data_IF_945144280806
#
_entry.id   IF_945144280806
#
_cell.length_a   1.000
_cell.length_b   1.000
_cell.length_c   1.000
_cell.angle_alpha   90.00
_cell.angle_beta   90.00
_cell.angle_gamma   90.00
#
_symmetry.space_group_name_H-M   'P 1'
#
loop_
_entity.id
_entity.type
_entity.pdbx_description
1 polymer ?
2 non-polymer ?
3 water ?
#
# COMPACT_ATOMS: atom_id res chain seq x y z
N UNK A 4 -19.42 -17.83 -19.61
CA UNK A 4 -18.72 -19.05 -19.06
C UNK A 4 -17.42 -18.64 -18.37
N UNK A 5 -16.92 -17.46 -18.73
CA UNK A 5 -15.69 -16.94 -18.15
C UNK A 5 -15.87 -16.74 -16.64
N UNK A 6 -16.79 -15.87 -16.26
CA UNK A 6 -17.06 -15.57 -14.85
C UNK A 6 -17.77 -16.70 -14.12
N UNK A 7 -17.06 -17.33 -13.18
CA UNK A 7 -17.66 -18.40 -12.38
C UNK A 7 -18.19 -17.71 -11.13
N UNK A 8 -18.41 -18.46 -10.06
CA UNK A 8 -18.92 -17.86 -8.83
C UNK A 8 -17.90 -18.04 -7.73
N UNK A 9 -16.79 -17.29 -7.79
CA UNK A 9 -15.73 -17.38 -6.79
C UNK A 9 -16.18 -16.96 -5.40
N UNK A 10 -15.56 -17.57 -4.40
CA UNK A 10 -15.87 -17.25 -3.02
C UNK A 10 -14.61 -16.71 -2.38
N UNK A 11 -14.71 -16.31 -1.12
CA UNK A 11 -13.59 -15.78 -0.37
C UNK A 11 -12.44 -16.79 -0.23
N UNK A 12 -12.74 -18.07 -0.35
CA UNK A 12 -11.73 -19.09 -0.20
C UNK A 12 -11.45 -19.80 -1.53
N UNK A 13 -11.80 -19.13 -2.62
CA UNK A 13 -11.56 -19.68 -3.96
C UNK A 13 -10.19 -19.16 -4.42
N UNK A 14 -9.27 -20.08 -4.77
CA UNK A 14 -7.94 -19.63 -5.23
C UNK A 14 -8.06 -18.62 -6.37
N UNK A 15 -7.05 -17.73 -6.49
CA UNK A 15 -7.03 -16.71 -7.54
C UNK A 15 -5.66 -16.52 -8.17
N UNK A 16 -5.63 -16.42 -9.49
CA UNK A 16 -4.41 -16.17 -10.23
C UNK A 16 -4.26 -14.66 -10.31
N UNK A 17 -3.35 -14.11 -9.50
CA UNK A 17 -3.08 -12.68 -9.44
C UNK A 17 -1.76 -12.50 -10.19
N UNK A 18 -1.87 -12.18 -11.48
CA UNK A 18 -0.69 -12.04 -12.29
C UNK A 18 -0.18 -13.46 -12.50
N UNK A 19 1.10 -13.69 -12.25
CA UNK A 19 1.70 -15.01 -12.41
C UNK A 19 1.83 -15.69 -11.05
N UNK A 20 1.13 -15.15 -10.05
CA UNK A 20 1.17 -15.70 -8.70
C UNK A 20 -0.17 -16.34 -8.28
N UNK A 21 -0.10 -17.57 -7.76
CA UNK A 21 -1.30 -18.28 -7.28
C UNK A 21 -1.62 -17.95 -5.83
N UNK A 22 -2.83 -17.46 -5.58
CA UNK A 22 -3.26 -17.14 -4.23
C UNK A 22 -4.20 -18.25 -3.76
N UNK A 23 -4.09 -18.64 -2.47
CA UNK A 23 -4.91 -19.69 -1.87
C UNK A 23 -6.33 -19.20 -1.60
N UNK A 24 -6.48 -17.92 -1.32
CA UNK A 24 -7.79 -17.33 -1.05
C UNK A 24 -7.81 -15.88 -1.49
N UNK A 25 -8.95 -15.22 -1.29
CA UNK A 25 -9.11 -13.84 -1.70
C UNK A 25 -9.27 -12.84 -0.55
N UNK A 26 -8.79 -13.22 0.63
CA UNK A 26 -8.83 -12.37 1.80
C UNK A 26 -7.42 -11.76 1.93
N UNK A 27 -7.23 -10.60 1.31
CA UNK A 27 -5.93 -9.96 1.30
C UNK A 27 -5.64 -9.07 2.51
N UNK A 28 -4.37 -9.03 2.91
CA UNK A 28 -3.95 -8.19 4.02
C UNK A 28 -3.48 -6.85 3.45
N UNK A 29 -4.23 -5.80 3.72
CA UNK A 29 -3.90 -4.49 3.21
C UNK A 29 -2.61 -3.94 3.84
N UNK A 30 -1.90 -3.08 3.11
CA UNK A 30 -0.64 -2.48 3.61
C UNK A 30 -0.96 -1.63 4.87
N UNK A 31 -0.22 -1.85 5.94
CA UNK A 31 -0.47 -1.16 7.18
C UNK A 31 0.78 -0.68 7.91
N UNK A 32 0.95 0.62 8.02
CA UNK A 32 2.11 1.17 8.72
C UNK A 32 1.93 0.87 10.20
N UNK A 33 2.97 0.32 10.81
CA UNK A 33 2.92 -0.03 12.21
C UNK A 33 4.04 0.63 13.04
N UNK A 34 5.02 1.22 12.36
CA UNK A 34 6.17 1.87 13.04
C UNK A 34 6.69 0.99 14.18
N UNK A 35 7.01 -0.25 13.86
CA UNK A 35 7.51 -1.20 14.84
C UNK A 35 8.98 -1.49 14.63
N UNK A 36 9.64 -0.64 13.85
CA UNK A 36 11.07 -0.79 13.59
C UNK A 36 11.86 0.49 13.89
N UNK A 37 12.30 0.68 15.16
CA UNK A 37 13.07 1.87 15.55
C UNK A 37 14.07 2.20 14.47
N UNK A 38 14.86 1.21 14.07
CA UNK A 38 15.81 1.38 12.97
C UNK A 38 15.00 0.90 11.77
N UNK A 39 15.29 1.41 10.59
CA UNK A 39 14.51 1.01 9.42
C UNK A 39 14.70 -0.46 9.01
N UNK A 40 15.28 -1.27 9.89
CA UNK A 40 15.56 -2.67 9.59
C UNK A 40 14.63 -3.68 10.24
N UNK A 41 13.80 -4.37 9.43
CA UNK A 41 12.87 -5.37 9.95
C UNK A 41 13.63 -6.49 10.67
N UNK A 42 13.10 -6.96 11.80
CA UNK A 42 13.78 -8.01 12.53
C UNK A 42 12.85 -9.16 12.86
N UNK A 43 13.22 -9.91 13.88
CA UNK A 43 12.41 -11.04 14.27
C UNK A 43 10.96 -10.67 14.57
N UNK A 44 10.75 -9.54 15.21
CA UNK A 44 9.39 -9.14 15.54
C UNK A 44 8.49 -9.11 14.30
N UNK A 45 9.04 -8.65 13.17
CA UNK A 45 8.27 -8.60 11.92
C UNK A 45 8.09 -10.01 11.37
N UNK A 46 9.09 -10.87 11.61
CA UNK A 46 9.02 -12.26 11.17
C UNK A 46 7.84 -12.91 11.86
N UNK A 47 7.60 -12.49 13.11
CA UNK A 47 6.50 -13.06 13.89
C UNK A 47 5.18 -12.44 13.47
N UNK A 48 5.18 -11.12 13.34
CA UNK A 48 3.96 -10.41 12.95
C UNK A 48 3.43 -10.86 11.59
N UNK A 49 4.26 -10.82 10.58
CA UNK A 49 3.86 -11.24 9.25
C UNK A 49 3.61 -12.73 9.16
N UNK A 50 4.39 -13.51 9.92
CA UNK A 50 4.20 -14.93 9.88
C UNK A 50 2.88 -15.36 10.48
N UNK A 51 2.41 -14.60 11.45
CA UNK A 51 1.15 -14.93 12.09
C UNK A 51 0.00 -14.80 11.12
N UNK A 52 0.21 -13.94 10.11
CA UNK A 52 -0.81 -13.65 9.11
C UNK A 52 -0.46 -14.23 7.73
N UNK A 53 0.34 -15.28 7.70
CA UNK A 53 0.74 -15.88 6.44
C UNK A 53 -0.40 -16.57 5.69
N UNK A 54 -1.53 -16.79 6.36
CA UNK A 54 -2.68 -17.44 5.73
C UNK A 54 -3.37 -16.51 4.73
N UNK A 55 -3.03 -15.22 4.77
CA UNK A 55 -3.60 -14.23 3.85
C UNK A 55 -3.38 -14.65 2.40
N UNK A 56 -4.41 -14.53 1.56
CA UNK A 56 -4.26 -14.90 0.17
C UNK A 56 -3.05 -14.19 -0.38
N UNK A 57 -2.74 -13.05 0.26
CA UNK A 57 -1.61 -12.27 -0.14
C UNK A 57 -1.43 -11.18 0.90
N UNK A 58 -0.20 -11.03 1.37
CA UNK A 58 0.12 -10.00 2.35
C UNK A 58 0.78 -8.82 1.63
N UNK A 59 0.17 -7.63 1.73
CA UNK A 59 0.76 -6.43 1.15
C UNK A 59 1.45 -5.80 2.36
N UNK A 60 2.77 -5.72 2.33
CA UNK A 60 3.54 -5.16 3.44
C UNK A 60 3.18 -3.74 3.84
N UNK A 61 3.76 -3.32 4.95
CA UNK A 61 3.59 -1.96 5.45
C UNK A 61 4.32 -1.08 4.43
N UNK A 62 3.88 0.16 4.25
CA UNK A 62 4.54 1.05 3.31
C UNK A 62 6.01 1.10 3.73
N UNK A 63 6.90 0.98 2.76
CA UNK A 63 8.33 0.98 3.02
C UNK A 63 9.03 2.05 2.19
N UNK A 64 9.85 2.86 2.89
CA UNK A 64 10.60 3.96 2.31
C UNK A 64 11.65 3.51 1.31
N UNK A 65 11.55 4.04 0.09
CA UNK A 65 12.48 3.68 -0.97
C UNK A 65 13.79 4.46 -0.84
N UNK A 66 13.81 5.45 0.06
CA UNK A 66 14.98 6.26 0.30
C UNK A 66 14.79 7.15 1.55
N UNK A 67 15.88 7.75 2.05
CA UNK A 67 15.78 8.62 3.23
C UNK A 67 14.85 9.81 2.98
N UNK A 68 14.90 10.32 1.76
CA UNK A 68 14.10 11.47 1.34
C UNK A 68 12.61 11.16 1.25
N UNK A 69 12.30 9.88 1.05
CA UNK A 69 10.91 9.45 0.93
C UNK A 69 10.21 9.28 2.28
N UNK A 70 10.96 9.39 3.39
CA UNK A 70 10.38 9.19 4.71
C UNK A 70 9.53 10.32 5.27
N UNK A 71 8.41 9.96 5.87
CA UNK A 71 7.51 10.93 6.46
C UNK A 71 7.07 10.50 7.86
N UNK A 72 7.38 9.25 8.21
CA UNK A 72 7.00 8.67 9.50
C UNK A 72 8.17 7.88 10.11
N UNK A 73 8.52 8.22 11.34
CA UNK A 73 9.63 7.58 12.02
C UNK A 73 9.33 6.13 12.38
N UNK A 74 10.39 5.36 12.60
CA UNK A 74 10.31 3.94 12.96
C UNK A 74 9.68 3.10 11.84
N UNK A 75 9.81 3.60 10.63
CA UNK A 75 9.27 2.94 9.44
C UNK A 75 10.38 2.20 8.69
N UNK A 76 10.07 1.04 8.10
CA UNK A 76 11.09 0.29 7.38
C UNK A 76 11.57 0.93 6.09
N UNK A 77 12.83 0.65 5.75
CA UNK A 77 13.41 1.18 4.55
C UNK A 77 13.79 0.03 3.61
N UNK A 78 14.24 0.38 2.41
CA UNK A 78 14.64 -0.62 1.46
C UNK A 78 15.63 -0.01 0.44
N UNK A 79 16.65 0.66 0.99
CA UNK A 79 17.70 1.27 0.18
C UNK A 79 19.08 0.95 0.79
N UNK A 80 19.07 0.08 1.78
CA UNK A 80 20.29 -0.31 2.47
C UNK A 80 20.42 -1.83 2.54
N UNK A 81 21.65 -2.34 2.53
CA UNK A 81 21.84 -3.78 2.61
C UNK A 81 21.29 -4.32 3.93
N UNK A 82 21.52 -3.61 5.03
CA UNK A 82 21.03 -4.06 6.33
C UNK A 82 19.51 -4.24 6.30
N UNK A 83 18.82 -3.28 5.67
CA UNK A 83 17.36 -3.34 5.54
C UNK A 83 16.99 -4.53 4.67
N UNK A 84 17.61 -4.63 3.50
CA UNK A 84 17.34 -5.75 2.59
C UNK A 84 17.55 -7.10 3.26
N UNK A 85 18.56 -7.21 4.10
CA UNK A 85 18.82 -8.46 4.81
C UNK A 85 17.72 -8.66 5.86
N UNK A 86 17.29 -7.56 6.47
CA UNK A 86 16.23 -7.65 7.45
C UNK A 86 14.96 -8.16 6.81
N UNK A 87 14.64 -7.62 5.63
CA UNK A 87 13.45 -8.04 4.90
C UNK A 87 13.53 -9.50 4.46
N UNK A 88 14.71 -9.93 4.02
CA UNK A 88 14.89 -11.30 3.56
C UNK A 88 14.48 -12.29 4.67
N UNK A 89 14.83 -11.96 5.92
CA UNK A 89 14.46 -12.82 7.02
C UNK A 89 12.94 -12.81 7.20
N UNK A 90 12.30 -11.67 6.93
CA UNK A 90 10.85 -11.56 7.03
C UNK A 90 10.19 -12.35 5.87
N UNK A 91 10.66 -12.12 4.65
CA UNK A 91 10.12 -12.80 3.46
C UNK A 91 10.26 -14.32 3.62
N UNK A 92 11.37 -14.73 4.19
CA UNK A 92 11.64 -16.14 4.40
C UNK A 92 10.68 -16.69 5.47
N UNK A 93 10.41 -15.88 6.49
CA UNK A 93 9.52 -16.31 7.55
C UNK A 93 8.10 -16.50 7.00
N UNK A 94 7.65 -15.57 6.15
CA UNK A 94 6.32 -15.66 5.56
C UNK A 94 6.22 -16.93 4.72
N UNK A 95 7.22 -17.14 3.86
CA UNK A 95 7.24 -18.33 3.01
C UNK A 95 7.23 -19.65 3.81
N UNK A 96 7.97 -19.68 4.91
CA UNK A 96 8.02 -20.88 5.76
C UNK A 96 6.65 -21.21 6.32
N UNK A 97 5.74 -20.24 6.27
CA UNK A 97 4.38 -20.48 6.75
C UNK A 97 3.34 -20.51 5.63
N UNK A 98 3.80 -20.63 4.39
CA UNK A 98 2.89 -20.74 3.27
C UNK A 98 2.32 -19.49 2.64
N UNK A 99 2.82 -18.33 3.05
CA UNK A 99 2.30 -17.09 2.51
C UNK A 99 2.99 -16.51 1.31
N UNK A 100 2.45 -15.40 0.82
CA UNK A 100 2.99 -14.64 -0.32
C UNK A 100 3.01 -13.18 0.15
N UNK A 101 4.09 -12.46 -0.10
CA UNK A 101 4.16 -11.09 0.34
C UNK A 101 4.63 -10.12 -0.72
N UNK A 102 3.99 -8.95 -0.77
CA UNK A 102 4.34 -7.91 -1.71
C UNK A 102 4.89 -6.72 -0.92
N UNK A 103 5.99 -6.14 -1.38
CA UNK A 103 6.55 -4.99 -0.69
C UNK A 103 5.93 -3.74 -1.34
N UNK A 104 5.36 -2.85 -0.51
CA UNK A 104 4.75 -1.63 -1.04
C UNK A 104 5.80 -0.52 -1.03
N UNK A 105 6.13 0.00 -2.21
CA UNK A 105 7.13 1.04 -2.38
C UNK A 105 6.57 2.42 -2.02
N UNK A 106 7.15 3.00 -0.97
CA UNK A 106 6.69 4.25 -0.41
C UNK A 106 7.55 5.50 -0.58
N UNK A 107 6.85 6.61 -0.84
CA UNK A 107 7.44 7.94 -0.94
C UNK A 107 6.33 8.90 -0.49
N UNK A 108 6.50 9.49 0.69
CA UNK A 108 5.50 10.38 1.26
C UNK A 108 5.38 11.74 0.57
N UNK A 109 6.35 12.08 -0.26
CA UNK A 109 6.31 13.36 -0.95
C UNK A 109 6.22 14.53 0.00
N UNK A 110 5.24 15.41 -0.22
CA UNK A 110 5.06 16.59 0.64
C UNK A 110 4.57 16.25 2.06
N UNK A 111 4.10 15.04 2.28
CA UNK A 111 3.62 14.68 3.61
C UNK A 111 4.81 14.28 4.49
N UNK A 112 5.63 15.29 4.83
CA UNK A 112 6.82 15.07 5.64
C UNK A 112 7.25 16.38 6.33
N UNK A 113 8.39 16.33 6.99
CA UNK A 113 8.90 17.49 7.73
C UNK A 113 10.42 17.40 7.78
N UNK A 114 11.10 18.56 7.89
CA UNK A 114 12.55 18.56 7.96
C UNK A 114 13.06 17.70 9.12
N UNK A 115 12.35 17.70 10.25
CA UNK A 115 12.74 16.92 11.41
C UNK A 115 12.88 15.43 11.17
N UNK A 116 12.00 14.87 10.32
CA UNK A 116 12.02 13.46 9.99
C UNK A 116 12.87 13.22 8.74
N UNK A 117 13.01 14.28 7.96
CA UNK A 117 13.78 14.25 6.73
C UNK A 117 15.26 14.19 7.12
N UNK A 118 16.07 13.48 6.33
CA UNK A 118 17.50 13.37 6.63
C UNK A 118 18.23 14.70 6.45
N UNK A 119 19.10 15.02 7.41
CA UNK A 119 19.85 16.28 7.38
C UNK A 119 18.95 17.51 7.27
N UNK A 120 17.75 17.41 7.86
CA UNK A 120 16.83 18.53 7.83
C UNK A 120 16.55 19.07 6.44
N UNK A 121 16.60 18.19 5.47
CA UNK A 121 16.34 18.59 4.09
C UNK A 121 14.86 18.93 3.88
N UNK A 122 14.58 19.77 2.91
CA UNK A 122 13.21 20.16 2.64
C UNK A 122 12.45 19.09 1.83
N UNK A 123 11.25 18.70 2.30
CA UNK A 123 10.43 17.69 1.62
C UNK A 123 10.16 18.06 0.16
N UNK A 124 10.22 17.06 -0.73
CA UNK A 124 10.00 17.28 -2.15
C UNK A 124 8.59 16.91 -2.57
N UNK A 125 8.17 17.41 -3.72
CA UNK A 125 6.84 17.15 -4.20
C UNK A 125 6.75 17.73 -5.60
N UNK A 126 5.64 17.45 -6.31
CA UNK A 126 5.49 17.98 -7.67
C UNK A 126 5.35 19.53 -7.66
N UNK A 127 4.64 20.07 -6.68
CA UNK A 127 4.46 21.53 -6.56
C UNK A 127 4.74 21.98 -5.13
N UNK A 128 5.18 23.23 -4.99
CA UNK A 128 5.50 23.79 -3.67
C UNK A 128 4.22 24.19 -2.95
N UNK A 129 3.40 23.21 -2.63
CA UNK A 129 2.14 23.46 -1.94
C UNK A 129 2.12 22.65 -0.66
N UNK A 130 1.97 23.32 0.48
CA UNK A 130 1.93 22.62 1.76
C UNK A 130 0.64 21.83 1.91
N UNK A 131 0.69 20.72 2.66
CA UNK A 131 -0.50 19.93 2.88
C UNK A 131 -1.18 20.47 4.13
N UNK A 132 -2.24 21.25 3.92
CA UNK A 132 -2.98 21.85 5.01
C UNK A 132 -3.47 20.84 6.05
N UNK A 133 -3.33 21.20 7.32
CA UNK A 133 -3.77 20.35 8.41
C UNK A 133 -3.14 18.96 8.45
N UNK A 134 -2.28 18.67 7.49
CA UNK A 134 -1.62 17.36 7.44
C UNK A 134 -0.55 17.23 8.51
N UNK A 135 -0.43 16.03 9.05
CA UNK A 135 0.57 15.78 10.07
C UNK A 135 1.32 14.51 9.77
N UNK A 136 2.52 14.43 10.29
CA UNK A 136 3.33 13.26 10.10
C UNK A 136 3.93 12.84 11.42
N UNK A 137 4.44 11.62 11.46
CA UNK A 137 5.01 11.08 12.68
C UNK A 137 6.51 11.39 12.76
N UNK A 138 6.87 12.22 13.73
CA UNK A 138 8.28 12.60 13.89
C UNK A 138 8.85 12.36 15.30
N UNK A 139 10.16 12.17 15.36
CA UNK A 139 10.85 11.99 16.63
C UNK A 139 11.58 13.31 16.93
N UNK A 140 11.10 14.05 17.92
CA UNK A 140 11.70 15.32 18.29
C UNK A 140 13.10 15.15 18.91
N UNK A 141 13.85 16.24 18.96
CA UNK A 141 15.21 16.24 19.51
C UNK A 141 15.35 15.68 20.93
N UNK A 142 14.31 15.78 21.74
CA UNK A 142 14.34 15.28 23.11
C UNK A 142 14.03 13.78 23.19
N UNK A 143 14.14 13.07 22.07
CA UNK A 143 13.87 11.64 22.08
C UNK A 143 12.40 11.28 22.08
N UNK A 144 11.52 12.27 22.22
CA UNK A 144 10.07 12.04 22.22
C UNK A 144 9.58 11.93 20.75
N UNK A 145 8.39 11.38 20.51
CA UNK A 145 7.89 11.25 19.14
C UNK A 145 6.37 11.47 19.10
N UNK A 146 5.86 12.02 18.01
CA UNK A 146 4.43 12.26 17.93
C UNK A 146 4.00 12.98 16.68
N UNK A 147 2.71 13.27 16.55
CA UNK A 147 2.20 13.97 15.37
C UNK A 147 2.74 15.40 15.30
N UNK A 148 3.11 15.82 14.08
CA UNK A 148 3.65 17.16 13.86
C UNK A 148 3.17 17.66 12.49
N UNK A 149 2.75 18.92 12.40
CA UNK A 149 2.27 19.50 11.14
C UNK A 149 3.28 19.31 10.02
N UNK A 150 2.81 19.01 8.82
CA UNK A 150 3.73 18.81 7.69
C UNK A 150 4.27 20.18 7.23
N UNK A 151 5.49 20.23 6.70
CA UNK A 151 6.06 21.50 6.25
C UNK A 151 5.81 21.79 4.78
N UNK A 152 6.27 22.94 4.31
CA UNK A 152 6.08 23.35 2.92
C UNK A 152 7.16 22.73 2.05
N UNK A 153 6.76 21.91 1.08
CA UNK A 153 7.70 21.24 0.17
C UNK A 153 8.23 22.15 -0.94
N UNK A 154 9.26 21.69 -1.64
CA UNK A 154 9.82 22.42 -2.77
C UNK A 154 9.46 21.60 -4.00
N UNK A 155 9.17 22.27 -5.11
CA UNK A 155 8.83 21.60 -6.35
C UNK A 155 10.03 20.87 -6.90
N UNK A 156 9.85 19.61 -7.28
CA UNK A 156 10.95 18.83 -7.84
C UNK A 156 11.40 19.39 -9.19
N UNK A 157 12.71 19.53 -9.38
CA UNK A 157 13.24 20.02 -10.64
C UNK A 157 12.95 18.94 -11.69
N UNK A 158 12.64 19.36 -12.93
CA UNK A 158 12.35 18.42 -14.00
C UNK A 158 13.42 17.34 -14.13
N UNK A 159 14.69 17.75 -14.07
CA UNK A 159 15.78 16.80 -14.19
C UNK A 159 16.00 15.99 -12.90
N UNK A 160 15.16 16.22 -11.89
CA UNK A 160 15.30 15.49 -10.64
C UNK A 160 14.40 14.26 -10.58
N UNK A 161 13.38 14.26 -11.42
CA UNK A 161 12.43 13.15 -11.46
C UNK A 161 13.05 11.81 -11.82
N UNK A 162 14.02 11.79 -12.75
CA UNK A 162 14.67 10.53 -13.14
C UNK A 162 15.34 9.85 -11.93
N UNK A 163 15.81 10.66 -11.00
CA UNK A 163 16.46 10.14 -9.81
C UNK A 163 15.45 9.44 -8.90
N UNK A 164 14.26 10.01 -8.77
CA UNK A 164 13.24 9.41 -7.94
C UNK A 164 12.88 8.05 -8.52
N UNK A 165 12.72 8.00 -9.84
CA UNK A 165 12.38 6.77 -10.53
C UNK A 165 13.47 5.72 -10.25
N UNK A 166 14.73 6.13 -10.31
CA UNK A 166 15.84 5.23 -10.05
C UNK A 166 15.77 4.66 -8.64
N UNK A 167 15.34 5.51 -7.67
CA UNK A 167 15.21 5.06 -6.28
C UNK A 167 14.16 3.94 -6.23
N UNK A 168 13.08 4.11 -6.97
CA UNK A 168 12.03 3.09 -7.05
C UNK A 168 12.59 1.81 -7.66
N UNK A 169 13.33 1.96 -8.76
CA UNK A 169 13.93 0.82 -9.44
C UNK A 169 14.87 0.08 -8.50
N UNK A 170 15.66 0.83 -7.74
CA UNK A 170 16.60 0.25 -6.80
C UNK A 170 15.88 -0.51 -5.70
N UNK A 171 14.79 0.06 -5.20
CA UNK A 171 14.02 -0.59 -4.15
C UNK A 171 13.48 -1.91 -4.70
N UNK A 172 12.94 -1.89 -5.92
CA UNK A 172 12.40 -3.11 -6.49
C UNK A 172 13.50 -4.15 -6.64
N UNK A 173 14.69 -3.72 -7.03
CA UNK A 173 15.81 -4.65 -7.21
C UNK A 173 16.22 -5.33 -5.91
N UNK A 174 16.17 -4.60 -4.81
CA UNK A 174 16.53 -5.19 -3.52
C UNK A 174 15.39 -6.07 -3.07
N UNK A 175 14.18 -5.69 -3.43
CA UNK A 175 12.98 -6.46 -3.06
C UNK A 175 13.01 -7.83 -3.72
N UNK A 176 13.32 -7.86 -5.02
CA UNK A 176 13.38 -9.13 -5.74
C UNK A 176 14.48 -10.01 -5.20
N UNK A 177 15.61 -9.40 -4.87
CA UNK A 177 16.73 -10.14 -4.32
C UNK A 177 16.39 -10.65 -2.91
N UNK A 178 15.53 -9.94 -2.20
CA UNK A 178 15.12 -10.37 -0.85
C UNK A 178 14.10 -11.51 -0.89
N UNK A 179 13.61 -11.84 -2.07
CA UNK A 179 12.67 -12.96 -2.17
C UNK A 179 11.20 -12.63 -2.24
N UNK A 180 10.88 -11.34 -2.20
CA UNK A 180 9.50 -10.89 -2.28
C UNK A 180 8.81 -11.47 -3.49
N UNK A 181 7.55 -11.86 -3.32
CA UNK A 181 6.79 -12.43 -4.40
C UNK A 181 6.36 -11.35 -5.41
N UNK A 182 6.01 -10.15 -4.92
CA UNK A 182 5.56 -9.02 -5.76
C UNK A 182 5.97 -7.67 -5.14
N UNK A 183 5.66 -6.58 -5.85
CA UNK A 183 5.89 -5.22 -5.34
C UNK A 183 4.66 -4.43 -5.69
N UNK A 184 4.25 -3.54 -4.78
CA UNK A 184 3.07 -2.70 -5.03
C UNK A 184 3.53 -1.26 -5.01
N UNK A 185 3.25 -0.56 -6.10
CA UNK A 185 3.63 0.85 -6.16
C UNK A 185 2.58 1.62 -5.40
N UNK A 186 2.99 2.26 -4.31
CA UNK A 186 2.04 3.03 -3.53
C UNK A 186 1.77 4.33 -4.25
N UNK A 187 0.55 4.52 -4.74
CA UNK A 187 0.17 5.73 -5.43
C UNK A 187 -1.18 6.19 -4.92
N UNK A 188 -1.42 5.93 -3.64
CA UNK A 188 -2.68 6.29 -3.03
C UNK A 188 -2.45 7.05 -1.72
N UNK A 189 -3.55 7.41 -1.06
CA UNK A 189 -3.48 8.11 0.19
C UNK A 189 -2.66 9.36 0.17
N UNK A 190 -2.69 10.04 -0.97
CA UNK A 190 -2.00 11.30 -1.16
C UNK A 190 -0.50 11.31 -0.96
N UNK A 191 0.18 10.22 -1.29
CA UNK A 191 1.64 10.19 -1.15
C UNK A 191 2.23 10.77 -2.45
N UNK A 192 3.55 10.77 -2.59
CA UNK A 192 4.23 11.39 -3.76
C UNK A 192 3.63 11.09 -5.14
N UNK A 193 3.43 9.80 -5.46
CA UNK A 193 2.86 9.48 -6.79
C UNK A 193 1.45 10.03 -6.95
N UNK A 194 0.68 9.97 -5.88
CA UNK A 194 -0.70 10.46 -5.90
C UNK A 194 -0.70 11.98 -6.09
N UNK A 195 0.28 12.65 -5.49
CA UNK A 195 0.42 14.08 -5.59
C UNK A 195 0.60 14.56 -7.05
N UNK A 196 1.25 13.74 -7.88
CA UNK A 196 1.42 14.12 -9.27
C UNK A 196 0.12 13.94 -10.05
N UNK A 197 -0.63 12.91 -9.70
CA UNK A 197 -1.90 12.58 -10.35
C UNK A 197 -3.03 13.57 -10.11
N UNK A 198 -3.11 14.09 -8.91
CA UNK A 198 -4.18 15.02 -8.55
C UNK A 198 -3.94 16.46 -9.03
N UNK A 199 -4.98 17.07 -9.57
CA UNK A 199 -4.88 18.44 -10.06
C UNK A 199 -4.55 19.43 -8.95
N UNK A 200 -5.18 19.27 -7.79
CA UNK A 200 -4.95 20.17 -6.68
C UNK A 200 -3.54 20.22 -6.15
N UNK A 201 -2.81 19.13 -6.33
CA UNK A 201 -1.44 19.04 -5.82
C UNK A 201 -0.37 19.14 -6.90
N UNK A 202 -0.78 19.05 -8.16
CA UNK A 202 0.17 19.14 -9.25
C UNK A 202 -0.11 20.37 -10.12
N UNK A 203 0.77 21.37 -9.98
CA UNK A 203 0.66 22.62 -10.73
C UNK A 203 1.83 22.76 -11.70
N UNK A 204 2.58 21.69 -11.90
CA UNK A 204 3.73 21.71 -12.79
C UNK A 204 3.41 22.17 -14.22
N UNK A 205 4.35 22.87 -14.85
CA UNK A 205 4.15 23.36 -16.23
C UNK A 205 5.04 22.63 -17.22
N UNK A 206 5.84 21.67 -16.73
CA UNK A 206 6.71 20.88 -17.61
C UNK A 206 5.94 19.67 -18.13
N UNK A 207 6.63 18.67 -18.63
CA UNK A 207 5.95 17.49 -19.18
C UNK A 207 5.36 16.54 -18.12
N UNK A 208 5.55 16.89 -16.85
CA UNK A 208 5.03 16.06 -15.77
C UNK A 208 3.84 16.69 -15.08
N UNK A 209 3.12 17.54 -15.81
CA UNK A 209 1.95 18.19 -15.26
C UNK A 209 1.23 18.98 -16.32
N UNK A 210 0.00 19.39 -16.02
CA UNK A 210 -0.75 20.17 -16.97
C UNK A 210 -1.93 19.43 -17.59
N UNK A 211 -1.75 18.15 -17.84
CA UNK A 211 -2.82 17.35 -18.43
C UNK A 211 -2.84 15.98 -17.79
N UNK A 212 -3.86 15.18 -18.12
CA UNK A 212 -4.00 13.82 -17.60
C UNK A 212 -2.75 13.01 -17.96
N UNK A 213 -2.35 13.09 -19.22
CA UNK A 213 -1.18 12.35 -19.69
C UNK A 213 0.08 12.79 -18.93
N UNK A 214 0.21 14.08 -18.65
CA UNK A 214 1.40 14.56 -17.94
C UNK A 214 1.40 14.18 -16.47
N UNK A 215 0.26 14.37 -15.80
CA UNK A 215 0.16 14.05 -14.39
C UNK A 215 0.44 12.56 -14.12
N UNK A 216 0.21 11.71 -15.11
CA UNK A 216 0.45 10.28 -14.95
C UNK A 216 1.80 9.86 -15.50
N UNK A 217 2.52 10.79 -16.13
CA UNK A 217 3.81 10.46 -16.71
C UNK A 217 4.79 9.86 -15.70
N UNK A 218 5.03 10.57 -14.59
CA UNK A 218 5.94 10.10 -13.56
C UNK A 218 5.47 8.78 -12.94
N UNK A 219 4.19 8.71 -12.53
CA UNK A 219 3.69 7.47 -11.95
C UNK A 219 3.92 6.25 -12.86
N UNK A 220 3.65 6.41 -14.16
CA UNK A 220 3.84 5.31 -15.11
C UNK A 220 5.31 5.00 -15.31
N UNK A 221 6.17 6.01 -15.14
CA UNK A 221 7.61 5.76 -15.30
C UNK A 221 8.06 4.89 -14.12
N UNK A 222 7.47 5.12 -12.95
CA UNK A 222 7.79 4.34 -11.76
C UNK A 222 7.34 2.92 -11.99
N UNK A 223 6.10 2.76 -12.44
CA UNK A 223 5.53 1.46 -12.73
C UNK A 223 6.43 0.71 -13.75
N UNK A 224 6.79 1.38 -14.83
CA UNK A 224 7.61 0.72 -15.83
C UNK A 224 8.95 0.33 -15.24
N UNK A 225 9.50 1.22 -14.41
CA UNK A 225 10.78 0.96 -13.79
C UNK A 225 10.76 -0.33 -12.96
N UNK A 226 9.78 -0.47 -12.07
CA UNK A 226 9.70 -1.67 -11.23
C UNK A 226 9.27 -2.91 -12.01
N UNK A 227 8.44 -2.72 -13.03
CA UNK A 227 7.98 -3.86 -13.84
C UNK A 227 9.17 -4.44 -14.63
N UNK A 228 10.23 -3.66 -14.84
CA UNK A 228 11.38 -4.20 -15.56
C UNK A 228 12.09 -5.22 -14.68
N UNK A 229 12.00 -5.03 -13.38
CA UNK A 229 12.65 -5.91 -12.42
C UNK A 229 11.80 -7.14 -12.09
N UNK A 230 10.55 -6.91 -11.72
CA UNK A 230 9.66 -8.00 -11.35
C UNK A 230 8.85 -8.57 -12.51
N UNK A 231 8.69 -7.80 -13.56
CA UNK A 231 7.87 -8.22 -14.67
C UNK A 231 6.48 -7.71 -14.31
N UNK A 232 5.70 -7.17 -15.25
CA UNK A 232 4.38 -6.67 -14.92
C UNK A 232 3.47 -7.68 -14.19
N UNK A 233 3.64 -8.96 -14.52
CA UNK A 233 2.85 -10.04 -13.93
C UNK A 233 3.03 -10.11 -12.41
N UNK A 234 4.11 -9.52 -11.88
CA UNK A 234 4.35 -9.56 -10.45
C UNK A 234 4.36 -8.16 -9.87
N UNK A 235 3.70 -7.22 -10.54
CA UNK A 235 3.63 -5.84 -10.07
C UNK A 235 2.20 -5.35 -9.86
N UNK A 236 2.00 -4.59 -8.78
CA UNK A 236 0.68 -4.05 -8.50
C UNK A 236 0.81 -2.58 -8.16
N UNK A 237 -0.29 -1.86 -8.17
CA UNK A 237 -0.28 -0.45 -7.83
C UNK A 237 -1.50 -0.10 -7.02
N UNK A 238 -1.32 0.75 -6.01
CA UNK A 238 -2.44 1.16 -5.18
C UNK A 238 -2.89 2.56 -5.59
N UNK A 239 -4.21 2.76 -5.68
CA UNK A 239 -4.80 4.04 -6.10
C UNK A 239 -6.00 4.44 -5.25
N UNK A 240 -6.24 5.74 -5.13
CA UNK A 240 -7.38 6.26 -4.36
C UNK A 240 -8.03 7.44 -5.09
N UNK A 241 -8.65 7.17 -6.26
CA UNK A 241 -9.31 8.14 -7.12
C UNK A 241 -10.05 9.30 -6.44
N UNK A 242 -11.26 9.05 -5.98
CA UNK A 242 -12.06 10.11 -5.38
C UNK A 242 -11.74 10.39 -3.91
N UNK A 243 -10.50 10.12 -3.52
CA UNK A 243 -10.11 10.31 -2.14
C UNK A 243 -9.39 11.62 -1.87
N UNK A 244 -9.92 12.41 -0.95
CA UNK A 244 -9.30 13.68 -0.58
C UNK A 244 -8.64 13.49 0.77
N UNK A 245 -7.35 13.19 0.77
CA UNK A 245 -6.62 12.95 2.00
C UNK A 245 -5.39 13.87 2.08
N UNK A 246 -5.00 14.26 3.29
CA UNK A 246 -3.84 15.12 3.49
C UNK A 246 -3.88 16.36 2.60
N UNK A 247 -5.01 17.04 2.61
CA UNK A 247 -5.18 18.27 1.84
C UNK A 247 -5.15 18.13 0.33
N UNK A 248 -5.15 16.90 -0.17
CA UNK A 248 -5.14 16.67 -1.61
C UNK A 248 -6.55 16.76 -2.20
N UNK A 249 -6.66 17.42 -3.35
CA UNK A 249 -7.93 17.58 -4.05
C UNK A 249 -7.71 17.23 -5.52
N UNK A 250 -8.79 16.86 -6.19
CA UNK A 250 -8.68 16.46 -7.59
C UNK A 250 -9.94 16.84 -8.37
N UNK A 251 -9.73 17.42 -9.56
CA UNK A 251 -10.85 17.82 -10.39
C UNK A 251 -11.17 16.77 -11.45
N UNK A 252 -10.21 15.89 -11.73
CA UNK A 252 -10.43 14.85 -12.72
C UNK A 252 -10.17 13.43 -12.18
N UNK A 253 -10.89 13.04 -11.10
CA UNK A 253 -10.71 11.71 -10.51
C UNK A 253 -11.01 10.60 -11.50
N UNK A 254 -12.21 10.62 -12.07
CA UNK A 254 -12.62 9.58 -13.01
C UNK A 254 -11.76 9.54 -14.26
N UNK A 255 -11.60 10.67 -14.91
CA UNK A 255 -10.81 10.77 -16.12
C UNK A 255 -9.44 10.16 -15.89
N UNK A 256 -8.87 10.39 -14.71
CA UNK A 256 -7.56 9.82 -14.43
C UNK A 256 -7.64 8.32 -14.18
N UNK A 257 -8.63 7.89 -13.40
CA UNK A 257 -8.80 6.46 -13.12
C UNK A 257 -8.99 5.67 -14.42
N UNK A 258 -9.74 6.26 -15.35
CA UNK A 258 -9.99 5.58 -16.62
C UNK A 258 -8.73 5.54 -17.46
N UNK A 259 -7.98 6.63 -17.48
CA UNK A 259 -6.76 6.68 -18.25
C UNK A 259 -5.73 5.69 -17.71
N UNK A 260 -5.49 5.72 -16.40
CA UNK A 260 -4.54 4.78 -15.78
C UNK A 260 -4.96 3.34 -16.06
N UNK A 261 -6.23 3.05 -15.81
CA UNK A 261 -6.75 1.72 -16.04
C UNK A 261 -6.36 1.22 -17.41
N UNK A 262 -6.56 2.07 -18.42
CA UNK A 262 -6.23 1.70 -19.78
C UNK A 262 -4.73 1.51 -20.00
N UNK A 263 -3.93 2.43 -19.47
CA UNK A 263 -2.48 2.35 -19.62
C UNK A 263 -1.87 1.18 -18.86
N UNK A 264 -2.42 0.90 -17.69
CA UNK A 264 -1.93 -0.17 -16.85
C UNK A 264 -2.36 -1.53 -17.39
N UNK A 265 -3.54 -1.58 -18.00
CA UNK A 265 -4.05 -2.83 -18.58
C UNK A 265 -3.20 -3.21 -19.79
N UNK A 266 -2.85 -2.20 -20.58
CA UNK A 266 -2.02 -2.39 -21.78
C UNK A 266 -0.67 -2.98 -21.35
N UNK A 267 -0.17 -2.48 -20.23
CA UNK A 267 1.11 -2.92 -19.69
C UNK A 267 0.99 -4.32 -19.12
N UNK A 268 -0.23 -4.72 -18.83
CA UNK A 268 -0.48 -6.03 -18.28
C UNK A 268 -0.11 -6.20 -16.82
N UNK A 269 -0.42 -5.19 -16.01
CA UNK A 269 -0.14 -5.26 -14.58
C UNK A 269 -0.94 -6.36 -13.91
N UNK A 270 -0.37 -6.93 -12.87
CA UNK A 270 -1.05 -8.00 -12.17
C UNK A 270 -2.37 -7.49 -11.59
N UNK A 271 -2.37 -6.30 -11.00
CA UNK A 271 -3.59 -5.79 -10.40
C UNK A 271 -3.62 -4.29 -10.07
N UNK A 272 -4.82 -3.83 -9.73
CA UNK A 272 -5.05 -2.46 -9.33
C UNK A 272 -5.67 -2.61 -7.94
N UNK A 273 -5.12 -1.92 -6.96
CA UNK A 273 -5.62 -1.99 -5.61
C UNK A 273 -6.22 -0.62 -5.29
N UNK A 274 -7.54 -0.60 -5.06
CA UNK A 274 -8.29 0.61 -4.75
C UNK A 274 -8.63 0.71 -3.27
N UNK A 275 -8.37 1.86 -2.66
CA UNK A 275 -8.72 2.07 -1.28
C UNK A 275 -9.89 3.05 -1.38
N UNK A 276 -11.10 2.51 -1.16
CA UNK A 276 -12.33 3.26 -1.27
C UNK A 276 -12.38 4.53 -0.46
N UNK A 277 -12.91 5.61 -1.05
CA UNK A 277 -13.00 6.90 -0.35
C UNK A 277 -14.01 6.81 0.79
N UNK A 278 -14.83 5.77 0.74
CA UNK A 278 -15.85 5.57 1.75
C UNK A 278 -15.30 5.62 3.17
N UNK A 279 -16.23 5.63 4.11
CA UNK A 279 -15.93 5.66 5.54
C UNK A 279 -17.27 5.40 6.27
N UNK A 280 -17.26 4.46 7.22
CA UNK A 280 -18.47 4.12 7.96
C UNK A 280 -18.99 5.33 8.74
N UNK A 281 -18.27 6.44 8.64
CA UNK A 281 -18.67 7.64 9.34
C UNK A 281 -18.39 8.93 8.57
N UNK A 282 -18.90 9.02 7.35
CA UNK A 282 -18.70 10.20 6.55
C UNK A 282 -18.18 9.91 5.16
N UNK A 283 -17.50 10.89 4.57
CA UNK A 283 -16.92 10.75 3.24
C UNK A 283 -17.92 10.66 2.09
N UNK A 284 -17.40 10.83 0.88
CA UNK A 284 -18.19 10.75 -0.33
C UNK A 284 -18.08 9.31 -0.82
N UNK A 285 -18.59 9.02 -2.01
CA UNK A 285 -18.54 7.66 -2.52
C UNK A 285 -18.31 7.55 -4.02
N UNK A 286 -17.96 6.35 -4.48
CA UNK A 286 -17.72 6.12 -5.89
C UNK A 286 -18.97 6.42 -6.70
N UNK A 287 -18.79 6.93 -7.93
CA UNK A 287 -19.92 7.24 -8.80
C UNK A 287 -20.58 5.94 -9.25
N UNK A 288 -21.91 5.94 -9.29
CA UNK A 288 -22.66 4.77 -9.73
C UNK A 288 -22.14 4.31 -11.09
N UNK A 289 -21.67 3.07 -11.18
CA UNK A 289 -21.18 2.58 -12.44
C UNK A 289 -19.68 2.69 -12.60
N UNK A 290 -19.01 3.17 -11.53
CA UNK A 290 -17.57 3.31 -11.56
C UNK A 290 -16.89 1.93 -11.55
N UNK A 291 -17.34 1.05 -10.66
CA UNK A 291 -16.79 -0.28 -10.54
C UNK A 291 -16.92 -1.07 -11.85
N UNK A 292 -18.10 -1.01 -12.46
CA UNK A 292 -18.35 -1.73 -13.72
C UNK A 292 -17.34 -1.30 -14.78
N UNK A 293 -17.13 0.01 -14.90
CA UNK A 293 -16.21 0.60 -15.87
C UNK A 293 -14.79 0.07 -15.70
N UNK A 294 -14.32 0.06 -14.46
CA UNK A 294 -12.97 -0.41 -14.15
C UNK A 294 -12.81 -1.85 -14.59
N UNK A 295 -13.82 -2.66 -14.31
CA UNK A 295 -13.78 -4.08 -14.66
C UNK A 295 -13.61 -4.25 -16.17
N UNK A 296 -14.27 -3.39 -16.95
CA UNK A 296 -14.20 -3.49 -18.40
C UNK A 296 -12.93 -2.84 -18.96
N UNK A 297 -12.40 -1.85 -18.25
CA UNK A 297 -11.22 -1.16 -18.70
C UNK A 297 -9.92 -1.85 -18.29
N UNK A 298 -9.96 -2.59 -17.20
CA UNK A 298 -8.77 -3.30 -16.72
C UNK A 298 -9.11 -4.78 -16.59
N UNK A 299 -8.47 -5.61 -17.40
CA UNK A 299 -8.73 -7.04 -17.38
C UNK A 299 -7.96 -7.81 -16.31
N UNK A 300 -6.94 -7.22 -15.72
CA UNK A 300 -6.17 -7.91 -14.69
C UNK A 300 -6.91 -7.99 -13.36
N UNK A 301 -6.17 -8.23 -12.26
CA UNK A 301 -6.79 -8.35 -10.94
C UNK A 301 -7.28 -7.04 -10.32
N UNK A 302 -8.48 -7.07 -9.75
CA UNK A 302 -9.03 -5.87 -9.14
C UNK A 302 -9.24 -6.09 -7.66
N UNK A 303 -8.52 -5.34 -6.85
CA UNK A 303 -8.62 -5.48 -5.40
C UNK A 303 -9.20 -4.19 -4.81
N UNK A 304 -10.15 -4.33 -3.88
CA UNK A 304 -10.75 -3.17 -3.25
C UNK A 304 -10.61 -3.29 -1.76
N UNK A 305 -10.52 -2.16 -1.08
CA UNK A 305 -10.34 -2.17 0.37
C UNK A 305 -11.10 -1.04 1.04
N UNK A 306 -11.45 -1.24 2.31
CA UNK A 306 -12.15 -0.19 3.04
C UNK A 306 -13.47 -0.54 3.71
N UNK A 307 -13.41 -0.73 5.03
CA UNK A 307 -14.59 -1.06 5.84
C UNK A 307 -15.32 -2.31 5.33
N UNK A 308 -14.57 -3.28 4.83
CA UNK A 308 -15.16 -4.49 4.32
C UNK A 308 -15.30 -5.61 5.33
N UNK A 309 -16.37 -6.33 5.21
CA UNK A 309 -16.59 -7.48 6.08
C UNK A 309 -16.71 -8.67 5.16
N UNK A 310 -16.93 -9.85 5.71
CA UNK A 310 -17.07 -11.07 4.90
C UNK A 310 -18.21 -10.94 3.90
N UNK A 311 -19.38 -10.54 4.37
CA UNK A 311 -20.55 -10.41 3.51
C UNK A 311 -20.44 -9.40 2.38
N UNK A 312 -19.97 -8.19 2.66
CA UNK A 312 -19.86 -7.20 1.61
C UNK A 312 -18.75 -7.57 0.63
N UNK A 313 -17.74 -8.26 1.13
CA UNK A 313 -16.63 -8.68 0.27
C UNK A 313 -17.16 -9.66 -0.79
N UNK A 314 -17.93 -10.65 -0.35
CA UNK A 314 -18.50 -11.65 -1.24
C UNK A 314 -19.40 -11.00 -2.28
N UNK A 315 -20.09 -9.94 -1.88
CA UNK A 315 -20.98 -9.23 -2.78
C UNK A 315 -20.21 -8.70 -3.99
N UNK A 316 -19.06 -8.06 -3.74
CA UNK A 316 -18.25 -7.53 -4.83
C UNK A 316 -17.78 -8.65 -5.74
N UNK A 317 -17.51 -9.80 -5.14
CA UNK A 317 -17.10 -10.95 -5.94
C UNK A 317 -18.27 -11.37 -6.83
N UNK A 318 -19.48 -11.40 -6.25
CA UNK A 318 -20.66 -11.78 -7.01
C UNK A 318 -20.99 -10.77 -8.09
N UNK A 319 -20.81 -9.49 -7.78
CA UNK A 319 -21.10 -8.43 -8.76
C UNK A 319 -20.09 -8.45 -9.87
N UNK A 320 -19.03 -9.23 -9.69
CA UNK A 320 -17.97 -9.31 -10.67
C UNK A 320 -17.30 -7.93 -10.86
N UNK A 321 -17.10 -7.22 -9.76
CA UNK A 321 -16.46 -5.92 -9.80
C UNK A 321 -15.14 -5.97 -9.02
N UNK A 322 -14.84 -7.13 -8.44
CA UNK A 322 -13.62 -7.33 -7.67
C UNK A 322 -13.20 -8.79 -7.78
N UNK A 323 -11.89 -9.04 -7.71
CA UNK A 323 -11.37 -10.40 -7.76
C UNK A 323 -10.96 -10.81 -6.36
N UNK A 324 -10.67 -9.81 -5.52
CA UNK A 324 -10.26 -10.04 -4.15
C UNK A 324 -10.46 -8.78 -3.34
N UNK A 325 -10.50 -8.93 -2.02
CA UNK A 325 -10.71 -7.79 -1.12
C UNK A 325 -9.66 -7.76 -0.02
N UNK A 326 -9.08 -6.59 0.19
CA UNK A 326 -8.07 -6.42 1.21
C UNK A 326 -8.74 -5.97 2.50
N UNK A 327 -8.13 -6.30 3.62
CA UNK A 327 -8.64 -5.95 4.93
C UNK A 327 -7.48 -5.40 5.74
N UNK A 328 -7.66 -4.20 6.29
CA UNK A 328 -6.59 -3.62 7.07
C UNK A 328 -6.71 -3.87 8.56
N UNK A 329 -7.46 -3.02 9.23
CA UNK A 329 -7.63 -3.14 10.68
C UNK A 329 -8.03 -4.53 11.14
N UNK A 330 -9.00 -5.16 10.47
CA UNK A 330 -9.39 -6.51 10.89
C UNK A 330 -8.19 -7.49 10.86
N UNK A 331 -7.25 -7.28 9.94
CA UNK A 331 -6.07 -8.16 9.86
C UNK A 331 -5.07 -7.78 10.94
N UNK A 332 -5.22 -6.57 11.50
CA UNK A 332 -4.33 -6.16 12.57
C UNK A 332 -4.75 -6.92 13.83
N UNK A 333 -6.06 -6.96 14.08
CA UNK A 333 -6.58 -7.64 15.26
C UNK A 333 -6.81 -9.14 15.12
N UNK A 334 -6.79 -9.66 13.90
CA UNK A 334 -7.02 -11.09 13.68
C UNK A 334 -6.02 -11.69 12.71
N UNK A 335 -4.97 -12.30 13.24
CA UNK A 335 -3.94 -12.91 12.39
C UNK A 335 -4.47 -14.02 11.45
N UNK A 336 -5.58 -14.63 11.85
CA UNK A 336 -6.20 -15.69 11.07
C UNK A 336 -7.58 -15.25 10.57
N UNK A 337 -7.66 -14.03 10.06
CA UNK A 337 -8.91 -13.46 9.56
C UNK A 337 -9.65 -14.35 8.58
N UNK A 338 -8.96 -14.92 7.56
CA UNK A 338 -9.59 -15.79 6.56
C UNK A 338 -10.33 -16.97 7.20
N UNK A 339 -9.69 -17.60 8.19
CA UNK A 339 -10.31 -18.73 8.87
C UNK A 339 -11.50 -18.27 9.67
N UNK A 340 -11.41 -17.07 10.25
CA UNK A 340 -12.52 -16.56 11.05
C UNK A 340 -13.73 -16.29 10.20
N UNK A 341 -13.50 -15.91 8.94
CA UNK A 341 -14.59 -15.65 8.02
C UNK A 341 -15.21 -16.98 7.56
N UNK A 342 -14.39 -18.01 7.40
CA UNK A 342 -14.91 -19.31 6.97
C UNK A 342 -15.86 -19.87 8.04
N UNK A 343 -15.47 -19.78 9.30
CA UNK A 343 -16.27 -20.28 10.40
C UNK A 343 -17.28 -19.25 10.89
N UNK A 344 -17.19 -18.04 10.37
CA UNK A 344 -18.09 -16.97 10.79
C UNK A 344 -17.85 -16.64 12.25
N UNK A 345 -16.64 -16.91 12.72
CA UNK A 345 -16.28 -16.66 14.10
C UNK A 345 -16.20 -15.17 14.40
N UNK A 346 -16.37 -14.80 15.65
CA UNK A 346 -16.30 -13.41 16.05
C UNK A 346 -14.87 -12.94 15.84
N UNK A 347 -14.72 -11.63 15.63
CA UNK A 347 -13.41 -11.05 15.39
C UNK A 347 -12.89 -10.35 16.65
N UNK A 348 -11.57 -10.32 16.80
CA UNK A 348 -10.95 -9.63 17.93
C UNK A 348 -11.20 -8.14 17.72
N UNK A 349 -11.21 -7.38 18.80
CA UNK A 349 -11.43 -5.95 18.71
C UNK A 349 -10.12 -5.20 18.52
N UNK A 350 -10.00 -4.45 17.41
CA UNK A 350 -8.79 -3.68 17.12
C UNK A 350 -8.53 -2.66 18.23
N UNK A 351 -7.25 -2.38 18.47
CA UNK A 351 -6.86 -1.41 19.48
C UNK A 351 -6.10 -0.27 18.80
N UNK A 352 -6.80 0.81 18.43
CA UNK A 352 -6.21 1.97 17.78
C UNK A 352 -5.01 2.54 18.53
N UNK A 353 -5.05 2.49 19.85
CA UNK A 353 -3.95 3.01 20.67
C UNK A 353 -2.59 2.39 20.36
N UNK A 354 -2.58 1.13 19.93
CA UNK A 354 -1.31 0.47 19.62
C UNK A 354 -1.09 0.20 18.14
N UNK A 355 -1.69 1.01 17.29
CA UNK A 355 -1.52 0.84 15.85
C UNK A 355 -0.13 1.29 15.41
N UNK A 356 0.41 2.31 16.08
CA UNK A 356 1.73 2.88 15.74
C UNK A 356 2.72 2.87 16.88
N UNK A 357 3.99 2.69 16.56
CA UNK A 357 5.02 2.68 17.58
C UNK A 357 4.91 1.52 18.55
N UNK A 358 5.77 1.53 19.57
CA UNK A 358 5.74 0.45 20.54
C UNK A 358 6.50 -0.80 20.09
N UNK A 359 6.20 -1.93 20.73
CA UNK A 359 6.88 -3.17 20.40
C UNK A 359 5.85 -4.25 20.07
N UNK A 360 5.87 -5.35 20.81
CA UNK A 360 4.94 -6.45 20.55
C UNK A 360 3.49 -6.31 21.02
N UNK A 361 3.22 -5.47 22.01
CA UNK A 361 1.84 -5.35 22.48
C UNK A 361 1.03 -4.61 21.40
N UNK A 362 -0.14 -5.16 21.08
CA UNK A 362 -0.99 -4.57 20.05
C UNK A 362 -0.42 -4.85 18.67
N UNK A 363 0.59 -5.71 18.61
CA UNK A 363 1.27 -6.06 17.37
C UNK A 363 1.21 -7.56 17.06
N UNK A 364 1.76 -8.36 17.98
CA UNK A 364 1.78 -9.80 17.80
C UNK A 364 1.06 -10.53 18.92
N UNK A 365 0.33 -9.77 19.74
CA UNK A 365 -0.38 -10.37 20.86
C UNK A 365 -1.86 -10.61 20.60
N UNK A 366 -2.31 -10.43 19.37
CA UNK A 366 -3.72 -10.70 19.07
C UNK A 366 -3.83 -12.20 18.92
N UNK A 367 -4.71 -12.83 19.71
CA UNK A 367 -4.90 -14.29 19.68
C UNK A 367 -5.52 -14.90 18.44
N UNK A 368 -5.12 -16.13 18.16
CA UNK A 368 -5.65 -16.90 17.04
C UNK A 368 -6.88 -17.60 17.58
N UNK A 369 -7.71 -18.15 16.68
CA UNK A 369 -8.88 -18.92 17.09
C UNK A 369 -8.41 -20.20 17.76
N UNK A 370 -9.19 -20.72 18.70
CA UNK A 370 -8.82 -21.97 19.36
C UNK A 370 -9.81 -23.06 18.93
N UNK A 371 -9.38 -23.93 18.01
CA UNK A 371 -10.28 -24.97 17.51
C UNK A 371 -10.42 -26.16 18.45
N UNK A 372 -9.74 -26.10 19.60
CA UNK A 372 -9.81 -27.16 20.57
C UNK A 372 -8.89 -28.32 20.28
N UNK A 373 -8.14 -28.22 19.18
CA UNK A 373 -7.22 -29.27 18.77
C UNK A 373 -5.77 -28.79 18.75
N UNK A 374 -5.53 -27.60 18.19
CA UNK A 374 -4.18 -27.06 18.11
C UNK A 374 -3.55 -26.93 19.48
N UNK A 375 -2.25 -27.17 19.54
CA UNK A 375 -1.48 -27.11 20.78
C UNK A 375 -0.17 -26.39 20.50
N UNK A 376 0.27 -25.55 21.43
CA UNK A 376 1.53 -24.84 21.27
C UNK A 376 2.64 -25.45 22.13
N UNK A 377 2.52 -26.74 22.43
CA UNK A 377 3.54 -27.40 23.23
C UNK A 377 4.89 -27.44 22.55
#
# INVERSE_FOLDING_TARGET
>A
MPDTSFSNPGLFTPLQLGSLSLPNRVIMAPLTRSRTPDSVPGRLQQIYYGQRASAGLIISEATNISPTARGYVYTPGIWTDAQEAGWKGVVEAVHAKGGRIALQLWHVGRVSHELVQPDGQQPVAPSALKAEGAECFVEFEDGTAGLHPTSTPRALETDGIPGIVEDYRQAAQRAKRAGFDMVEVHAANACLPNQFLATGTNRRTDQYGGSIENRARFPLEVVDAVAEVFGPERVGIRLTPFLELFGLTDDEPEAMAFYLAGELDRRGLAYLHFNEPDWIGGDITYPEGFREQMRQRFKGGLIYCGNYDAGRAQARLDDNTADAVAFGRPFIANPDLPERFRLGAALNEPDPSTFYGGAEVGYTDYPFLDNGHDRLG
#
